data_IF_189975156723
#
_entry.id   IF_189975156723
#
_cell.length_a   1.000
_cell.length_b   1.000
_cell.length_c   1.000
_cell.angle_alpha   90.00
_cell.angle_beta   90.00
_cell.angle_gamma   90.00
#
_symmetry.space_group_name_H-M   'P 1'
#
loop_
_entity.id
_entity.type
_entity.pdbx_description
1 polymer ?
#
# COMPACT_ATOMS: atom_id res chain seq x y z
N UNK A 1 0.57 -21.09 -18.41
CA UNK A 1 1.13 -20.10 -18.33
C UNK A 1 0.41 -18.45 -18.35
N UNK A 2 -0.06 -18.30 -19.60
CA UNK A 2 -1.12 -17.39 -20.31
C UNK A 2 -2.34 -16.73 -18.96
N UNK A 3 -2.63 -17.88 -18.25
CA UNK A 3 -4.03 -17.32 -17.25
C UNK A 3 -3.56 -17.30 -16.37
N UNK A 4 -2.04 -17.27 -15.14
CA UNK A 4 -1.76 -16.78 -14.29
C UNK A 4 -1.47 -15.20 -14.25
N UNK A 5 -0.85 -14.94 -15.50
CA UNK A 5 -0.38 -13.75 -15.53
C UNK A 5 -1.55 -12.55 -15.60
N UNK A 6 -2.55 -12.89 -15.99
CA UNK A 6 -3.67 -12.25 -16.36
C UNK A 6 -4.33 -12.40 -14.99
N UNK A 7 -4.61 -13.35 -13.83
CA UNK A 7 -4.71 -13.30 -13.01
C UNK A 7 -4.31 -12.64 -12.25
N UNK A 8 -2.89 -12.66 -12.09
CA UNK A 8 -2.44 -11.66 -11.48
C UNK A 8 -2.80 -10.15 -12.11
N UNK A 9 -2.57 -9.82 -13.17
CA UNK A 9 -3.18 -8.28 -12.92
C UNK A 9 -5.03 -8.06 -12.77
N UNK A 10 -5.11 -8.74 -12.62
CA UNK A 10 -6.53 -8.73 -11.99
C UNK A 10 -6.67 -8.28 -10.57
N UNK A 11 -5.81 -9.21 -9.97
CA UNK A 11 -5.64 -8.95 -8.44
C UNK A 11 -5.21 -7.49 -8.46
N UNK A 12 -3.78 -7.44 -8.63
CA UNK A 12 -3.06 -6.31 -8.89
C UNK A 12 -4.46 -4.90 -9.00
N UNK A 13 -5.21 -4.82 -10.36
CA UNK A 13 -6.24 -3.79 -10.59
C UNK A 13 -6.83 -4.01 -9.62
N UNK A 14 -7.39 -5.10 -9.25
CA UNK A 14 -8.43 -4.66 -7.60
C UNK A 14 -8.26 -4.45 -6.78
N UNK A 15 -6.67 -4.76 -5.90
CA UNK A 15 -6.19 -4.51 -4.67
C UNK A 15 -5.81 -2.74 -4.82
N UNK A 16 -5.04 -2.83 -5.73
CA UNK A 16 -5.07 -0.94 -5.91
C UNK A 16 -3.85 -0.09 -4.19
N UNK A 17 -3.55 -1.13 -3.23
CA UNK A 17 -2.56 -0.99 -1.94
C UNK A 17 -1.19 -0.26 -2.32
N UNK A 18 -0.62 -0.48 -3.31
CA UNK A 18 0.43 0.09 -3.81
C UNK A 18 0.08 1.50 -3.97
N UNK A 19 -0.77 1.59 -4.94
CA UNK A 19 -1.05 2.92 -5.97
C UNK A 19 -1.74 3.87 -4.68
N UNK A 20 -2.93 3.59 -3.57
CA UNK A 20 -3.62 4.69 -3.13
C UNK A 20 -3.18 4.61 -1.84
N UNK A 21 -1.07 4.70 -1.97
CA UNK A 21 -0.74 4.94 -0.65
C UNK A 21 -0.78 3.99 0.24
N UNK A 22 -1.51 2.90 0.62
CA UNK A 22 -1.68 1.95 1.55
C UNK A 22 -0.54 1.09 2.10
N UNK A 23 0.23 1.04 0.87
CA UNK A 23 1.19 0.10 1.39
C UNK A 23 2.81 0.98 1.56
N UNK A 24 3.16 2.25 0.14
CA UNK A 24 4.30 2.44 0.19
C UNK A 24 3.57 4.00 -0.27
N UNK A 25 4.32 5.17 0.88
CA UNK A 25 4.11 6.79 -0.12
C UNK A 25 5.12 7.50 -1.18
N UNK A 26 5.96 6.03 -1.92
CA UNK A 26 6.66 6.21 -3.02
C UNK A 26 7.12 4.80 -3.52
N UNK A 27 7.41 5.28 -4.80
CA UNK A 27 7.56 3.74 -5.49
C UNK A 27 9.30 4.41 -6.42
N UNK A 28 9.87 3.89 -6.74
CA UNK A 28 11.25 3.91 -7.12
C UNK A 28 11.57 4.35 -8.71
N UNK A 29 11.99 4.49 -9.43
CA UNK A 29 12.30 5.15 -10.88
C UNK A 29 13.43 5.00 -11.28
N UNK A 30 13.48 5.24 -12.27
CA UNK A 30 15.23 5.23 -12.70
C UNK A 30 15.47 6.61 -14.01
N UNK A 31 16.81 7.43 -13.99
CA UNK A 31 17.21 8.13 -14.42
C UNK A 31 16.11 8.55 -15.81
N UNK A 32 15.75 8.93 -16.39
CA UNK A 32 14.85 9.56 -17.67
C UNK A 32 13.64 8.05 -17.74
N UNK A 33 13.21 7.90 -16.87
CA UNK A 33 11.52 7.18 -16.78
C UNK A 33 10.99 7.92 -17.43
N UNK A 34 9.78 7.93 -18.47
CA UNK A 34 9.23 8.63 -19.23
C UNK A 34 7.71 8.60 -17.77
N UNK A 35 7.77 9.18 -16.74
CA UNK A 35 7.02 9.73 -16.06
C UNK A 35 5.34 10.31 -16.62
N UNK A 36 4.51 9.80 -15.95
CA UNK A 36 3.31 10.25 -16.36
C UNK A 36 3.68 11.78 -16.10
N UNK A 37 2.79 12.65 -16.59
CA UNK A 37 2.83 14.48 -16.10
C UNK A 37 2.45 14.75 -14.84
N UNK A 38 1.43 13.86 -13.55
CA UNK A 38 0.89 14.22 -12.83
C UNK A 38 1.83 13.41 -12.12
N UNK A 39 2.57 12.45 -12.27
CA UNK A 39 3.36 12.00 -11.50
C UNK A 39 4.20 12.90 -10.50
N UNK A 40 4.11 13.27 -9.53
CA UNK A 40 5.10 13.96 -8.62
C UNK A 40 6.76 13.15 -8.75
N UNK A 41 8.00 14.46 -9.05
CA UNK A 41 8.68 13.38 -9.14
C UNK A 41 9.89 13.66 -7.65
N UNK A 42 10.47 12.78 -7.04
CA UNK A 42 11.37 13.38 -6.47
C UNK A 42 13.06 12.59 -6.48
N UNK A 43 13.95 13.34 -6.05
CA UNK A 43 15.73 12.56 -6.13
C UNK A 43 15.84 12.46 -4.64
N UNK A 44 16.12 11.32 -4.08
CA UNK A 44 16.69 11.21 -2.76
C UNK A 44 17.47 10.31 -3.01
N UNK A 45 19.04 10.75 -2.36
CA UNK A 45 20.35 10.14 -2.26
C UNK A 45 20.73 10.06 -3.34
N UNK A 46 20.70 10.35 -4.42
CA UNK A 46 21.07 9.96 -6.06
C UNK A 46 19.98 9.05 -7.18
N UNK A 47 18.62 8.61 -6.27
CA UNK A 47 17.87 7.82 -6.37
C UNK A 47 16.49 8.33 -7.20
N UNK A 48 15.79 8.08 -8.24
CA UNK A 48 14.85 9.10 -8.89
C UNK A 48 13.30 7.89 -7.89
N UNK A 49 12.40 8.21 -7.52
CA UNK A 49 11.18 8.53 -7.00
C UNK A 49 10.02 8.97 -7.57
N UNK A 50 8.55 8.44 -7.52
CA UNK A 50 7.31 9.03 -7.67
C UNK A 50 6.49 9.02 -6.35
N UNK A 51 5.99 10.02 -6.51
CA UNK A 51 5.11 10.04 -5.04
C UNK A 51 3.76 9.04 -5.17
N UNK A 52 3.64 8.50 -4.15
CA UNK A 52 2.24 7.62 -3.74
C UNK A 52 1.61 8.46 -2.92
N UNK A 53 -0.12 8.86 -2.65
CA UNK A 53 -0.94 7.79 -3.91
C UNK A 53 -0.61 8.17 -5.44
N UNK A 54 -0.75 7.54 -6.10
CA UNK A 54 -0.69 7.73 -7.60
C UNK A 54 -1.95 8.30 -7.82
N UNK A 55 -1.57 9.45 -9.02
CA UNK A 55 -2.17 10.60 -8.78
C UNK A 55 -3.39 9.67 -10.16
N UNK A 56 -3.25 8.91 -10.92
CA UNK A 56 -4.18 7.88 -11.99
C UNK A 56 -4.41 6.64 -11.32
N UNK A 57 -4.76 6.43 -9.89
CA UNK A 57 -5.24 5.51 -9.23
C UNK A 57 -6.90 5.97 -8.65
N UNK A 58 -7.81 5.80 -9.44
CA UNK A 58 -9.18 5.84 -8.91
C UNK A 58 -9.96 4.47 -8.85
N UNK A 59 -9.91 3.75 -7.69
CA UNK A 59 -10.28 2.42 -7.69
C UNK A 59 -9.36 1.06 -8.34
N UNK A 60 -9.00 1.48 -9.53
CA UNK A 60 -8.00 1.11 -10.39
C UNK A 60 -7.14 2.02 -10.98
N UNK A 61 -6.35 1.75 -12.10
CA UNK A 61 -5.21 2.59 -12.95
C UNK A 61 -5.79 2.89 -14.10
N UNK A 62 -6.76 4.27 -14.41
CA UNK A 62 -6.68 5.07 -15.27
C UNK A 62 -5.74 4.83 -16.27
N UNK A 63 -4.99 4.48 -16.46
CA UNK A 63 -3.76 4.29 -17.86
C UNK A 63 -3.00 3.40 -17.36
N UNK A 64 -3.59 2.13 -17.18
CA UNK A 64 -3.45 0.57 -17.21
C UNK A 64 -2.49 -0.09 -18.58
N UNK A 65 -3.30 0.63 -19.44
CA UNK A 65 -2.57 -0.46 -20.56
C UNK A 65 -1.91 0.84 -21.00
N UNK A 66 -1.48 1.79 -20.75
CA UNK A 66 -1.02 2.66 -21.59
C UNK A 66 0.93 3.03 -20.71
N UNK A 67 1.47 4.39 -20.64
CA UNK A 67 2.54 4.96 -20.05
C UNK A 67 2.82 3.99 -18.33
N UNK A 68 2.70 3.42 -18.13
CA UNK A 68 2.79 3.02 -16.63
C UNK A 68 4.41 3.35 -16.44
N UNK A 69 4.82 3.24 -15.17
CA UNK A 69 6.69 3.32 -14.88
C UNK A 69 6.60 1.62 -15.04
N UNK A 70 7.91 1.62 -15.45
CA UNK A 70 7.92 0.09 -15.40
C UNK A 70 7.90 -0.69 -13.74
N UNK A 71 8.24 0.22 -12.98
CA UNK A 71 8.01 -0.72 -11.35
C UNK A 71 6.81 -0.69 -10.69
N UNK A 72 5.72 -0.30 -11.51
CA UNK A 72 4.19 -0.50 -11.66
C UNK A 72 3.95 -2.31 -12.49
N UNK A 73 4.84 -2.39 -13.02
CA UNK A 73 4.53 -3.87 -13.95
C UNK A 73 5.57 -4.97 -13.09
N UNK A 74 6.47 -4.59 -12.81
CA UNK A 74 7.83 -5.62 -12.65
C UNK A 74 7.79 -5.40 -10.92
N UNK A 75 6.95 -5.09 -9.83
CA UNK A 75 7.03 -5.11 -8.59
C UNK A 75 5.58 -6.29 -8.40
N UNK A 76 6.43 -7.60 -7.91
CA UNK A 76 5.52 -8.00 -6.67
C UNK A 76 5.33 -7.95 -5.49
N UNK A 77 4.13 -7.93 -4.85
CA UNK A 77 4.05 -7.57 -3.70
C UNK A 77 4.15 -9.69 -2.88
N UNK A 78 4.48 -9.65 -1.64
CA UNK A 78 4.87 -11.13 -1.23
C UNK A 78 3.07 -11.53 -1.36
N UNK A 79 2.13 -11.21 -1.23
CA UNK A 79 0.63 -11.85 -1.29
C UNK A 79 0.59 -12.51 -2.61
N UNK A 80 1.14 -11.23 -4.03
CA UNK A 80 0.97 -12.10 -5.48
C UNK A 80 2.29 -12.66 -5.60
N UNK A 81 3.02 -12.70 -4.66
CA UNK A 81 4.44 -13.14 -4.85
C UNK A 81 3.87 -14.89 -4.57
N UNK A 82 2.92 -14.81 -3.01
CA UNK A 82 2.89 -16.39 -2.87
C UNK A 82 1.95 -17.02 -4.19
N UNK A 83 0.75 -15.72 -4.99
CA UNK A 83 0.20 -16.59 -5.69
C UNK A 83 0.43 -16.73 -7.15
N UNK A 84 1.82 -16.78 -7.43
CA UNK A 84 2.79 -16.83 -8.93
C UNK A 84 3.51 -17.93 -8.34
N UNK A 85 3.67 -18.76 -7.50
CA UNK A 85 4.54 -19.66 -6.67
C UNK A 85 3.20 -21.01 -6.42
N UNK A 86 1.97 -20.76 -6.62
CA UNK A 86 1.08 -21.89 -6.70
C UNK A 86 0.97 -21.84 -4.55
N UNK A 87 1.01 -20.56 -4.23
CA UNK A 87 0.77 -21.12 -2.22
C UNK A 87 -0.31 -20.33 -1.63
N UNK A 88 -1.06 -19.52 -2.43
CA UNK A 88 -2.08 -19.28 -2.38
C UNK A 88 -3.45 -18.79 -3.54
N UNK A 89 -4.75 -19.65 -3.35
CA UNK A 89 -5.69 -19.78 -4.13
C UNK A 89 -6.10 -18.02 -4.61
N UNK A 90 -6.26 -17.85 -6.02
CA UNK A 90 -6.76 -16.67 -6.43
C UNK A 90 -8.25 -16.06 -5.31
N UNK A 91 -9.45 -16.83 -5.35
CA UNK A 91 -10.10 -16.31 -3.93
C UNK A 91 -10.12 -15.66 -2.81
N UNK A 92 -8.87 -16.64 -2.35
CA UNK A 92 -8.20 -16.58 -0.94
C UNK A 92 -7.66 -14.66 -0.85
N UNK A 93 -6.85 -14.79 -1.88
CA UNK A 93 -6.20 -13.03 -2.18
C UNK A 93 -7.20 -12.03 -2.35
N UNK A 94 -8.35 -12.45 -2.92
CA UNK A 94 -9.74 -11.44 -2.74
C UNK A 94 -10.08 -11.43 -1.75
N UNK A 95 -10.63 -12.63 -0.74
CA UNK A 95 -11.15 -12.49 0.56
C UNK A 95 -10.04 -11.16 1.14
N UNK A 96 -8.98 -11.29 1.01
CA UNK A 96 -8.18 -11.12 2.04
C UNK A 96 -7.78 -9.31 1.44
N UNK A 97 -8.10 -9.02 0.07
CA UNK A 97 -8.18 -7.77 -0.13
C UNK A 97 -8.86 -6.77 0.31
N UNK A 98 -10.49 -7.67 0.12
CA UNK A 98 -11.83 -6.87 0.64
C UNK A 98 -11.68 -6.61 2.27
N UNK A 99 -10.79 -7.61 3.19
CA UNK A 99 -11.24 -7.69 4.09
C UNK A 99 -10.10 -6.05 4.39
N UNK A 100 -9.14 -5.67 3.85
CA UNK A 100 -8.47 -4.97 4.01
C UNK A 100 -9.42 -3.63 3.55
N UNK A 101 -9.99 -3.48 2.33
CA UNK A 101 -10.76 -2.50 2.02
C UNK A 101 -11.70 -1.95 2.86
N UNK A 102 -12.37 -3.18 3.61
CA UNK A 102 -13.14 -2.94 4.41
C UNK A 102 -13.03 -2.41 6.01
N UNK A 103 -11.60 -2.62 6.36
CA UNK A 103 -10.96 -2.69 7.43
C UNK A 103 -10.56 -1.10 7.41
N UNK A 104 -10.14 -0.50 6.03
CA UNK A 104 -9.73 0.82 6.09
C UNK A 104 -11.39 2.11 5.89
N UNK A 105 -12.31 1.54 5.28
CA UNK A 105 -13.45 2.20 5.58
C UNK A 105 -14.09 2.28 7.24
N UNK A 106 -14.34 1.53 7.98
CA UNK A 106 -14.04 1.11 9.68
C UNK A 106 -13.40 2.05 10.18
N UNK A 107 -11.74 2.01 10.06
CA UNK A 107 -11.00 2.93 10.65
C UNK A 107 -11.10 4.08 10.43
N UNK A 108 -11.44 4.70 9.28
CA UNK A 108 -11.97 6.53 8.97
C UNK A 108 -13.18 6.27 9.72
N UNK A 109 -14.37 5.48 9.68
CA UNK A 109 -14.81 6.39 10.59
C UNK A 109 -14.63 6.21 12.49
N UNK A 110 -13.48 5.44 12.90
CA UNK A 110 -13.24 5.40 14.52
C UNK A 110 -11.91 6.40 14.47
N UNK A 111 -11.21 7.10 13.43
CA UNK A 111 -10.24 7.91 13.76
C UNK A 111 -10.79 9.31 13.85
N UNK A 112 -11.05 9.91 14.73
CA UNK A 112 -11.09 11.52 14.87
C UNK A 112 -10.73 12.51 14.01
N UNK A 113 -11.85 13.12 13.23
CA UNK A 113 -10.97 14.45 12.53
C UNK A 113 -10.39 14.17 11.23
N UNK A 114 -10.52 12.76 10.74
CA UNK A 114 -9.89 12.28 9.52
C UNK A 114 -10.40 12.85 8.32
N UNK A 115 -9.82 13.94 7.78
CA UNK A 115 -10.18 14.41 5.99
C UNK A 115 -10.05 13.24 5.04
N UNK A 116 -11.17 13.09 4.06
CA UNK A 116 -11.46 12.18 3.19
C UNK A 116 -10.20 11.89 2.57
N UNK A 117 -9.34 12.91 2.17
CA UNK A 117 -8.57 12.90 0.82
C UNK A 117 -6.76 12.49 1.92
N UNK A 118 -6.75 12.35 3.03
CA UNK A 118 -5.62 11.97 3.86
C UNK A 118 -5.45 10.28 3.74
N UNK A 119 -4.19 10.20 4.46
CA UNK A 119 -3.58 8.58 4.18
C UNK A 119 -3.98 7.93 6.08
N UNK A 120 -4.69 7.08 5.86
CA UNK A 120 -4.88 6.23 7.16
C UNK A 120 -3.62 6.56 8.32
N UNK A 121 -2.85 6.10 7.39
CA UNK A 121 -1.52 6.11 8.35
C UNK A 121 -1.33 7.38 9.33
N UNK A 122 -1.01 8.33 7.96
CA UNK A 122 -0.74 9.82 9.29
C UNK A 122 -2.20 9.89 10.16
N UNK A 123 -2.81 10.21 9.81
CA UNK A 123 -4.51 10.57 10.63
C UNK A 123 -3.88 9.68 11.56
N UNK A 124 -3.91 8.40 11.87
CA UNK A 124 -3.68 7.51 13.26
C UNK A 124 -2.74 7.60 13.63
N UNK A 125 -0.99 8.42 13.05
CA UNK A 125 -0.24 9.19 14.02
C UNK A 125 -0.62 10.36 14.38
N UNK A 126 -1.33 10.89 13.75
CA UNK A 126 -1.66 12.52 14.46
C UNK A 126 -2.68 12.27 15.27
N UNK A 127 -3.41 11.35 15.25
CA UNK A 127 -4.38 11.17 16.61
C UNK A 127 -3.37 10.84 17.58
N UNK A 128 -2.77 9.71 17.80
CA UNK A 128 -1.84 9.17 18.77
C UNK A 128 -0.85 10.02 19.34
N UNK A 129 -0.47 11.08 18.05
CA UNK A 129 0.90 12.08 18.86
C UNK A 129 0.01 13.09 19.78
N UNK A 130 -1.69 13.47 19.19
CA UNK A 130 -1.68 14.31 20.05
C UNK A 130 -2.57 13.82 21.44
N UNK A 131 -2.62 12.56 21.67
CA UNK A 131 -3.07 11.91 23.06
C UNK A 131 -1.94 11.02 23.54
N UNK A 132 -0.24 11.83 23.08
CA UNK A 132 0.37 11.05 23.80
C UNK A 132 0.98 10.82 25.35
N UNK A 133 0.91 11.70 25.84
CA UNK A 133 0.48 11.84 27.44
C UNK A 133 -0.77 11.17 28.15
N UNK A 134 -1.44 10.42 27.57
CA UNK A 134 -2.76 9.42 28.18
C UNK A 134 -2.68 7.83 27.34
N UNK A 135 -1.60 7.86 26.27
CA UNK A 135 -2.30 6.90 25.18
C UNK A 135 -1.78 5.18 26.06
N UNK A 136 -1.23 5.52 27.22
CA UNK A 136 -0.38 4.37 28.57
C UNK A 136 -1.30 4.27 29.20
N UNK A 137 -2.49 5.17 29.70
CA UNK A 137 -3.35 5.02 30.41
C UNK A 137 -4.81 4.12 30.17
N UNK A 138 -5.27 3.48 31.44
CA UNK A 138 -6.24 2.76 31.15
C UNK A 138 -7.34 2.99 30.83
N UNK A 139 -7.85 4.47 31.04
CA UNK A 139 -8.89 4.89 30.63
C UNK A 139 -8.83 5.36 28.76
N UNK A 140 -7.65 5.62 29.00
CA UNK A 140 -7.35 5.86 27.19
C UNK A 140 -7.28 5.16 26.18
N UNK A 141 -7.03 3.49 27.01
CA UNK A 141 -7.40 1.95 25.86
C UNK A 141 -8.72 1.92 26.17
N UNK A 142 -9.11 1.72 27.21
CA UNK A 142 -10.95 1.42 26.87
C UNK A 142 -11.74 2.50 26.42
N UNK A 143 -11.59 3.47 26.06
CA UNK A 143 -12.13 4.81 25.52
C UNK A 143 -11.91 4.41 24.04
N UNK A 144 -10.69 4.30 23.28
CA UNK A 144 -10.30 3.84 22.42
C UNK A 144 -10.08 2.55 21.43
N UNK A 145 -10.48 1.46 22.68
CA UNK A 145 -10.22 0.25 22.50
C UNK A 145 -10.64 -0.52 21.03
N UNK A 146 -11.81 -0.13 20.57
CA UNK A 146 -11.72 -0.60 18.97
C UNK A 146 -11.15 -0.44 18.42
N UNK A 147 -10.98 1.22 18.28
CA UNK A 147 -9.71 1.72 17.18
C UNK A 147 -8.36 1.41 17.31
N UNK A 148 -7.68 1.03 18.35
CA UNK A 148 -6.61 0.54 18.29
C UNK A 148 -6.64 -1.40 18.32
N UNK A 149 -7.73 -1.87 18.19
CA UNK A 149 -7.92 -2.97 18.20
C UNK A 149 -8.05 -3.39 16.42
N UNK A 150 -8.42 -2.41 15.68
CA UNK A 150 -8.67 -2.36 14.55
C UNK A 150 -7.54 -2.14 14.16
N UNK A 151 -7.27 -1.13 14.44
CA UNK A 151 -5.47 -0.62 13.83
C UNK A 151 -4.41 -1.74 13.71
N UNK A 152 -4.37 -2.13 15.18
CA UNK A 152 -3.53 -3.45 15.31
C UNK A 152 -3.94 -4.55 14.14
N UNK A 153 -4.79 -5.01 14.36
CA UNK A 153 -5.41 -5.89 13.13
C UNK A 153 -4.92 -5.76 11.91
N UNK A 154 -5.40 -4.59 11.54
CA UNK A 154 -5.59 -4.02 10.12
C UNK A 154 -3.73 -4.19 10.02
N UNK A 155 -2.43 -3.76 10.56
CA UNK A 155 -1.46 -3.58 10.46
C UNK A 155 -0.82 -5.32 10.37
N UNK A 156 -1.29 -6.02 10.92
CA UNK A 156 -1.21 -7.51 11.03
C UNK A 156 -1.72 -7.91 9.67
N UNK A 157 -2.72 -7.12 9.07
CA UNK A 157 -3.12 -8.05 7.64
C UNK A 157 -1.74 -7.45 6.58
N UNK A 158 -1.82 -6.00 7.04
CA UNK A 158 -1.01 -5.64 6.08
C UNK A 158 0.61 -5.94 5.78
N UNK A 159 0.82 -6.73 7.06
CA UNK A 159 1.81 -7.20 7.36
C UNK A 159 2.20 -8.53 6.05
N UNK A 160 1.62 -9.07 5.61
CA UNK A 160 1.09 -10.57 4.35
C UNK A 160 1.61 -9.92 2.77
N UNK A 161 1.64 -8.54 2.99
CA UNK A 161 1.57 -7.73 2.04
C UNK A 161 3.79 -7.53 1.27
N UNK A 162 3.84 -7.44 2.47
CA UNK A 162 5.70 -6.68 2.90
C UNK A 162 6.44 -8.12 2.82
N UNK A 163 7.42 -7.69 1.93
CA UNK A 163 8.47 -9.04 1.93
C UNK A 163 9.20 -8.55 3.00
N UNK A 164 9.33 -9.94 3.62
CA UNK A 164 10.27 -9.58 5.10
C UNK A 164 11.63 -9.20 4.55
N UNK A 165 12.21 -8.31 5.02
CA UNK A 165 13.39 -7.87 4.75
C UNK A 165 14.72 -9.04 4.10
N UNK A 166 14.30 -9.25 2.80
CA UNK A 166 15.15 -9.96 2.57
C UNK A 166 16.16 -8.68 2.26
N UNK A 167 17.55 -8.26 3.12
CA UNK A 167 18.57 -7.64 2.71
C UNK A 167 18.69 -7.30 1.21
N UNK A 168 18.46 -5.58 1.69
CA UNK A 168 18.08 -4.71 -0.08
C UNK A 168 18.61 -5.47 -1.10
N UNK A 169 17.94 -5.80 -2.15
CA UNK A 169 18.17 -6.35 -3.82
C UNK A 169 18.72 -4.88 -3.83
N UNK A 170 19.84 -5.34 -4.36
CA UNK A 170 20.87 -4.05 -4.96
C UNK A 170 20.39 -4.05 -6.30
N UNK A 171 19.96 -2.44 -6.25
CA UNK A 171 19.60 -2.35 -8.08
C UNK A 171 20.93 -3.10 -8.85
N UNK A 172 20.22 -3.53 -10.29
CA UNK A 172 21.03 -4.29 -11.02
C UNK A 172 22.71 -3.51 -11.22
N UNK A 173 23.12 -4.08 -10.99
CA UNK A 173 24.61 -2.99 -11.71
C UNK A 173 24.54 -3.50 -13.35
N UNK A 174 24.25 -2.12 -13.84
CA UNK A 174 24.67 -1.30 -14.94
C UNK A 174 25.86 -2.27 -15.56
N UNK A 175 25.77 -3.18 -16.36
CA UNK A 175 27.08 -3.52 -16.97
C UNK A 175 27.20 -2.37 -18.16
#
# INVERSE_FOLDING_TARGET
>A
MATSQNQEQELCKDCGFCCDGTLFTRATSFKNEALLPKMGVEIVDDSYWFKLPCQYFDKCCTVYDHNRPAICGDFKCRLLSKFSNGKLEFDEIKKKIEQIKDQKIRLKKLIPNIKETQLLKEAYYAFLEKNKNELKTKKFRIQHSQLLLEWASYENRLSQFHHKEKTARKAPKTK
#
